data_IF_628286636265
#
_entry.id   IF_628286636265
#
_cell.length_a   1.000
_cell.length_b   1.000
_cell.length_c   1.000
_cell.angle_alpha   90.00
_cell.angle_beta   90.00
_cell.angle_gamma   90.00
#
_symmetry.space_group_name_H-M   'P 1'
#
loop_
_entity.id
_entity.type
_entity.pdbx_description
1 polymer ?
#
# COMPACT_ATOMS: atom_id res chain seq x y z
N UNK A 1 8.20 4.24 14.23
CA UNK A 1 9.00 4.55 13.38
C UNK A 1 9.28 3.47 12.29
N UNK A 2 9.18 4.54 10.94
CA UNK A 2 9.39 4.51 9.80
C UNK A 2 11.08 3.47 9.64
N UNK A 3 11.80 2.46 9.31
CA UNK A 3 13.77 2.39 9.24
C UNK A 3 13.89 3.48 8.60
N UNK A 4 15.35 4.00 8.58
CA UNK A 4 15.54 4.52 7.37
C UNK A 4 16.04 3.30 6.25
N UNK A 5 15.93 3.64 5.13
CA UNK A 5 16.22 3.38 3.59
C UNK A 5 17.49 3.49 3.55
N UNK A 6 18.16 2.69 4.12
CA UNK A 6 19.35 2.62 3.68
C UNK A 6 19.36 1.67 1.98
N UNK A 7 19.45 2.49 0.89
CA UNK A 7 19.05 1.71 -0.38
C UNK A 7 20.77 1.31 -0.92
N UNK A 8 21.03 -0.10 -1.44
CA UNK A 8 22.15 0.06 -1.67
C UNK A 8 22.13 0.14 -3.47
N UNK A 9 22.87 0.93 -4.15
CA UNK A 9 23.19 1.51 -5.20
C UNK A 9 23.41 0.50 -6.53
N UNK A 10 22.79 0.42 -7.38
CA UNK A 10 22.72 -0.79 -8.23
C UNK A 10 24.32 -1.45 -9.10
N UNK A 11 25.12 0.21 -9.20
CA UNK A 11 26.29 -0.11 -9.55
C UNK A 11 27.11 -1.02 -8.71
N UNK A 12 27.16 0.08 -7.43
CA UNK A 12 27.91 -1.47 -6.42
C UNK A 12 27.38 -2.75 -6.20
N UNK A 13 26.11 -2.98 -6.89
CA UNK A 13 26.42 -4.71 -6.51
C UNK A 13 26.77 -5.40 -8.09
N UNK A 14 26.46 -4.62 -8.82
CA UNK A 14 27.27 -5.19 -10.13
C UNK A 14 29.06 -6.08 -9.76
N UNK A 15 29.48 -3.91 -9.74
CA UNK A 15 31.15 -4.32 -9.06
C UNK A 15 31.86 -5.52 -7.98
N UNK A 16 30.34 -5.73 -6.57
CA UNK A 16 31.07 -6.86 -6.40
C UNK A 16 30.07 -8.08 -6.39
N UNK A 17 30.04 -8.25 -8.31
CA UNK A 17 29.46 -9.32 -8.85
C UNK A 17 28.43 -10.14 -7.91
N UNK A 18 27.56 -9.57 -7.53
CA UNK A 18 26.12 -10.13 -6.58
C UNK A 18 24.97 -10.93 -7.78
N UNK A 19 25.51 -9.39 -9.03
CA UNK A 19 24.97 -9.94 -10.06
C UNK A 19 25.17 -11.06 -10.68
N UNK A 20 24.95 -12.39 -10.87
CA UNK A 20 24.74 -13.72 -12.06
C UNK A 20 23.66 -13.83 -12.86
N UNK A 21 24.57 -13.81 -13.81
CA UNK A 21 23.66 -14.34 -14.90
C UNK A 21 21.88 -13.41 -15.08
N UNK A 22 22.35 -12.05 -14.87
CA UNK A 22 20.82 -11.63 -14.79
C UNK A 22 20.28 -11.78 -13.72
N UNK A 23 20.83 -11.95 -12.60
CA UNK A 23 19.94 -12.73 -11.25
C UNK A 23 20.29 -12.22 -10.32
N UNK A 24 19.84 -11.42 -9.66
CA UNK A 24 20.41 -10.94 -8.21
C UNK A 24 19.07 -12.17 -7.03
N UNK A 25 19.82 -12.49 -6.06
CA UNK A 25 19.10 -13.11 -4.41
C UNK A 25 19.18 -12.21 -3.61
N UNK A 26 18.20 -12.06 -3.33
CA UNK A 26 17.86 -11.19 -1.99
C UNK A 26 17.55 -12.46 -1.03
N UNK A 27 17.57 -12.28 0.31
CA UNK A 27 17.91 -12.95 1.01
C UNK A 27 16.91 -12.06 2.62
N UNK A 28 15.85 -12.26 2.91
CA UNK A 28 15.30 -11.30 4.30
C UNK A 28 14.84 -12.45 5.45
N UNK A 29 15.92 -12.27 6.18
CA UNK A 29 15.45 -12.79 7.48
C UNK A 29 14.92 -11.97 8.22
N UNK A 30 13.50 -12.10 8.99
CA UNK A 30 12.73 -11.81 9.40
C UNK A 30 12.56 -12.49 11.18
N UNK A 31 13.17 -12.35 12.15
CA UNK A 31 12.67 -13.30 13.28
C UNK A 31 11.56 -12.12 14.23
N UNK A 32 10.60 -12.91 14.21
CA UNK A 32 9.45 -12.35 15.34
C UNK A 32 9.66 -12.40 16.35
N UNK A 33 10.02 -11.53 17.46
CA UNK A 33 10.23 -11.95 18.56
C UNK A 33 8.70 -11.39 19.62
N UNK A 34 8.46 -12.57 19.49
CA UNK A 34 7.40 -13.18 20.76
C UNK A 34 6.80 -11.87 20.74
N UNK A 35 5.18 -11.53 20.74
CA UNK A 35 4.14 -10.57 21.11
C UNK A 35 3.97 -10.55 22.69
N UNK A 36 4.58 -10.29 23.57
CA UNK A 36 3.85 -9.81 24.50
C UNK A 36 2.97 -8.72 24.95
N UNK A 37 1.84 -8.34 24.69
CA UNK A 37 1.34 -7.21 24.96
C UNK A 37 -0.49 -7.36 24.75
N UNK A 38 -1.26 -6.73 25.33
CA UNK A 38 -3.03 -6.30 25.25
C UNK A 38 -2.40 -5.92 23.08
N UNK A 39 -3.38 -6.85 22.47
CA UNK A 39 -4.01 -6.30 21.09
C UNK A 39 -4.41 -5.09 20.91
N UNK A 40 -3.54 -4.19 20.96
CA UNK A 40 -4.46 -2.90 20.34
C UNK A 40 -4.82 -3.16 18.69
N UNK A 41 -5.76 -3.51 18.73
CA UNK A 41 -6.69 -2.93 17.56
C UNK A 41 -5.47 -1.85 16.37
N UNK A 42 -4.63 -1.88 15.19
CA UNK A 42 -4.35 -0.58 14.81
C UNK A 42 -5.39 0.23 14.37
N UNK A 43 -5.26 1.39 14.73
CA UNK A 43 -6.66 1.79 14.06
C UNK A 43 -5.31 3.12 12.69
N UNK A 44 -6.44 2.73 11.56
CA UNK A 44 -5.69 3.61 10.73
C UNK A 44 -6.54 5.06 10.41
N UNK A 45 -5.86 6.32 10.21
CA UNK A 45 -6.50 7.27 9.93
C UNK A 45 -6.18 7.27 8.34
N UNK A 46 -7.15 6.93 7.84
CA UNK A 46 -7.50 6.99 6.05
C UNK A 46 -7.87 8.84 5.53
N UNK A 47 -8.17 9.41 6.27
CA UNK A 47 -8.07 10.40 6.36
C UNK A 47 -6.83 11.17 5.51
N UNK A 48 -5.87 10.75 6.21
CA UNK A 48 -4.33 11.89 5.74
C UNK A 48 -3.73 10.28 4.69
N UNK A 49 -3.13 11.39 3.33
CA UNK A 49 -1.89 10.29 2.99
C UNK A 49 -1.36 9.58 3.44
N UNK A 50 -1.35 8.24 3.76
CA UNK A 50 0.07 7.26 3.86
C UNK A 50 1.49 7.85 3.27
N UNK A 51 2.76 7.50 3.97
CA UNK A 51 3.63 8.03 2.93
C UNK A 51 4.56 6.88 1.98
N UNK A 52 3.63 6.20 1.20
CA UNK A 52 3.41 5.28 0.43
C UNK A 52 3.33 5.27 -0.52
N UNK A 53 4.18 4.77 -1.84
CA UNK A 53 3.79 4.40 -3.36
C UNK A 53 2.85 3.71 -3.47
N UNK A 54 1.83 3.32 -2.64
CA UNK A 54 0.94 2.31 -2.97
C UNK A 54 -0.62 3.02 -2.76
N UNK A 55 -0.86 4.13 -2.15
CA UNK A 55 -1.42 5.09 -2.30
C UNK A 55 -2.23 5.28 -3.31
N UNK A 56 -3.90 5.41 -3.01
CA UNK A 56 -4.90 5.94 -4.19
C UNK A 56 -6.10 6.37 -3.67
N UNK A 57 -6.12 7.73 -4.19
CA UNK A 57 -6.96 8.36 -3.64
C UNK A 57 -9.06 7.98 -3.99
N UNK A 58 -9.81 7.26 -3.05
CA UNK A 58 -10.89 7.51 -3.33
C UNK A 58 -11.90 8.74 -2.83
N UNK A 59 -12.77 9.13 -3.31
CA UNK A 59 -13.93 10.27 -2.95
C UNK A 59 -15.28 9.32 -2.90
N UNK A 60 -15.52 10.04 -1.56
CA UNK A 60 -16.91 9.80 -1.20
C UNK A 60 -17.00 10.69 -0.07
N UNK A 61 -18.60 10.79 -0.61
CA UNK A 61 -19.64 11.95 -0.06
C UNK A 61 -18.98 12.97 0.02
N UNK A 62 -18.19 13.55 -0.93
CA UNK A 62 -17.21 14.95 -1.27
C UNK A 62 -15.64 14.86 -0.62
N UNK A 63 -15.28 13.61 0.08
CA UNK A 63 -13.84 13.28 0.58
C UNK A 63 -13.62 12.64 0.44
N UNK A 64 -12.17 12.83 0.56
CA UNK A 64 -10.94 12.10 -0.04
C UNK A 64 -10.72 11.41 0.88
N UNK A 65 -10.16 9.93 0.52
CA UNK A 65 -9.73 8.62 1.68
C UNK A 65 -8.73 8.18 0.96
N UNK A 66 -7.97 7.87 1.29
CA UNK A 66 -6.67 7.55 1.18
C UNK A 66 -6.41 6.04 1.54
N UNK A 67 -6.13 5.32 0.39
CA UNK A 67 -6.08 3.45 0.68
C UNK A 67 -5.18 3.26 -0.31
N UNK A 68 -4.72 1.59 0.06
CA UNK A 68 -3.72 0.63 -0.86
C UNK A 68 -4.66 -0.08 -1.66
N UNK A 69 -4.69 0.42 -3.11
CA UNK A 69 -5.22 0.46 -4.37
C UNK A 69 -5.14 -1.20 -4.34
N UNK A 70 -3.69 -2.05 -4.44
CA UNK A 70 -3.50 -3.51 -4.32
C UNK A 70 -4.15 -4.19 -3.47
N UNK A 71 -4.00 -3.78 -2.51
CA UNK A 71 -5.07 -4.76 -0.76
C UNK A 71 -6.29 -4.65 -1.14
N UNK A 72 -6.76 -3.50 -1.74
CA UNK A 72 -8.73 -3.35 -1.93
C UNK A 72 -8.80 -4.72 -3.09
N UNK A 73 -7.32 -4.59 -4.37
CA UNK A 73 -8.01 -5.10 -5.94
C UNK A 73 -7.88 -7.26 -4.66
N UNK A 74 -6.92 -7.60 -3.86
CA UNK A 74 -7.09 -8.78 -3.52
C UNK A 74 -8.22 -8.71 -3.00
N UNK A 75 -8.72 -8.36 -2.08
CA UNK A 75 -10.06 -8.74 -1.21
C UNK A 75 -11.10 -8.12 -1.77
N UNK A 76 -11.29 -7.37 -2.79
CA UNK A 76 -12.67 -6.60 -3.95
C UNK A 76 -12.72 -7.23 -5.26
N UNK A 77 -13.05 -8.21 -5.72
CA UNK A 77 -13.34 -8.26 -7.19
C UNK A 77 -14.06 -7.22 -7.87
N UNK A 78 -14.92 -6.18 -7.09
CA UNK A 78 -15.51 -4.83 -7.63
C UNK A 78 -14.40 -4.09 -7.86
N UNK A 79 -13.93 -3.48 -6.59
CA UNK A 79 -12.91 -2.59 -6.51
C UNK A 79 -11.94 -2.92 -7.57
N UNK A 80 -11.50 -3.79 -7.66
CA UNK A 80 -10.41 -4.28 -8.39
C UNK A 80 -10.71 -4.10 -10.33
N UNK A 81 -11.82 -4.40 -10.41
CA UNK A 81 -12.62 -3.76 -11.76
C UNK A 81 -12.93 -2.32 -12.05
N UNK A 82 -13.09 -1.31 -10.90
CA UNK A 82 -13.03 0.11 -10.62
C UNK A 82 -11.99 0.90 -10.98
N UNK A 83 -10.98 0.07 -10.44
CA UNK A 83 -9.42 0.95 -10.78
C UNK A 83 -8.76 1.10 -11.97
N UNK A 84 -8.34 2.13 -11.94
CA UNK A 84 -8.28 2.39 -13.62
C UNK A 84 -6.93 1.52 -13.86
N UNK A 85 -6.37 1.29 -15.02
CA UNK A 85 -5.18 0.57 -15.34
C UNK A 85 -3.71 1.69 -14.46
N UNK A 86 -3.15 1.43 -13.98
CA UNK A 86 -1.61 1.67 -13.79
C UNK A 86 -0.79 2.43 -14.59
N UNK A 87 -0.02 3.60 -14.61
CA UNK A 87 0.42 4.37 -15.53
C UNK A 87 -0.50 5.49 -15.97
N UNK A 88 -1.91 5.44 -16.06
CA UNK A 88 -2.74 6.47 -16.82
C UNK A 88 -3.06 7.66 -16.31
N UNK A 89 -3.42 8.80 -16.87
CA UNK A 89 -3.94 10.41 -16.01
C UNK A 89 -4.85 9.47 -14.99
N UNK A 90 -5.96 9.18 -15.36
CA UNK A 90 -6.89 8.88 -14.45
C UNK A 90 -6.34 7.98 -12.94
N UNK A 91 -5.35 7.44 -12.96
CA UNK A 91 -4.53 6.65 -11.94
C UNK A 91 -4.18 7.76 -10.90
N UNK A 92 -3.87 9.27 -11.26
CA UNK A 92 -3.33 10.00 -10.32
C UNK A 92 -5.10 11.18 -9.94
N UNK A 93 -6.07 10.91 -10.62
CA UNK A 93 -7.25 11.82 -9.68
C UNK A 93 -7.64 10.62 -8.90
N UNK A 94 -7.82 9.62 -9.05
CA UNK A 94 -8.75 8.54 -8.03
C UNK A 94 -9.82 8.60 -8.57
N UNK A 95 -10.88 7.43 -7.88
CA UNK A 95 -12.60 7.49 -8.20
C UNK A 95 -13.34 7.96 -7.27
N UNK A 96 -14.64 7.85 -7.45
CA UNK A 96 -15.73 8.40 -6.71
C UNK A 96 -16.43 7.36 -6.51
N UNK A 97 -17.17 6.63 -5.30
CA UNK A 97 -18.03 6.40 -4.80
C UNK A 97 -19.30 6.99 -4.23
N UNK A 98 -20.19 7.16 -5.18
CA UNK A 98 -21.71 7.97 -4.56
C UNK A 98 -22.70 7.16 -3.97
N UNK A 99 -22.85 5.77 -3.92
CA UNK A 99 -23.93 5.37 -3.35
C UNK A 99 -23.09 3.91 -2.18
N UNK A 100 -22.40 4.82 -1.33
CA UNK A 100 -21.10 4.61 -0.47
C UNK A 100 -21.52 5.82 0.67
N UNK A 101 -21.56 4.83 2.10
CA UNK A 101 -21.78 6.37 2.83
C UNK A 101 -20.18 6.13 3.81
N UNK A 102 -19.48 6.91 3.91
CA UNK A 102 -17.93 6.89 4.06
C UNK A 102 -17.73 5.99 5.84
N UNK A 103 -18.52 6.48 6.32
CA UNK A 103 -18.40 5.58 8.03
C UNK A 103 -18.42 4.30 7.47
N UNK A 104 -19.25 3.85 6.86
CA UNK A 104 -19.56 2.38 6.70
C UNK A 104 -18.27 1.75 5.73
N UNK A 105 -17.53 2.81 4.97
CA UNK A 105 -16.70 2.22 4.43
C UNK A 105 -15.57 2.62 4.86
N UNK A 106 -14.70 2.92 6.23
CA UNK A 106 -14.26 3.27 6.68
C UNK A 106 -14.15 1.78 7.98
N UNK A 107 -15.30 1.63 8.05
CA UNK A 107 -15.36 0.03 9.02
C UNK A 107 -14.84 -0.80 8.63
N UNK A 108 -15.28 -1.26 7.24
CA UNK A 108 -15.18 -2.35 6.34
C UNK A 108 -13.49 -2.06 6.05
N UNK A 109 -12.94 -1.17 5.63
CA UNK A 109 -11.39 -0.97 5.83
C UNK A 109 -10.54 -1.59 6.84
N UNK A 110 -11.17 -1.39 8.55
CA UNK A 110 -10.74 -2.04 9.26
C UNK A 110 -10.93 -3.40 9.63
N UNK A 111 -11.41 -4.07 8.99
CA UNK A 111 -11.41 -5.78 8.82
C UNK A 111 -10.36 -6.65 8.72
#
# INVERSE_FOLDING_TARGET
RMGEYNLVRFDKLYEQGLIKNDKLIIEARLSVYLFVGIPQTMSFDFSRSGYGWHEFPIKIEGEKIHVCKRHLSEHSSVLAAMFPVDGTAENRIGIELKDVRREDFIELLHV
#
